data_IF_894813051413
#
_entry.id   IF_894813051413
#
_cell.length_a   1.000
_cell.length_b   1.000
_cell.length_c   1.000
_cell.angle_alpha   90.00
_cell.angle_beta   90.00
_cell.angle_gamma   90.00
#
_symmetry.space_group_name_H-M   'P 1'
#
loop_
_entity.id
_entity.type
_entity.pdbx_description
1 polymer ?
#
# COMPACT_ATOMS: atom_id res chain seq x y z
N UNK A 1 12.28 -8.41 -11.41
CA UNK A 1 13.25 -7.48 -10.01
C UNK A 1 13.99 -8.58 -9.53
N UNK A 2 15.64 -8.48 -9.43
CA UNK A 2 16.32 -9.51 -9.21
C UNK A 2 16.33 -8.92 -7.13
N UNK A 3 16.69 -10.51 -6.41
CA UNK A 3 17.01 -10.46 -5.21
C UNK A 3 17.78 -9.68 -4.78
N UNK A 4 17.85 -8.37 -3.78
CA UNK A 4 19.70 -8.38 -3.30
C UNK A 4 19.42 -9.18 -1.97
N UNK A 5 20.75 -9.56 -2.35
CA UNK A 5 21.55 -9.92 -0.65
C UNK A 5 21.57 -9.26 0.45
N UNK A 6 21.35 -9.51 1.55
CA UNK A 6 21.78 -8.99 2.50
C UNK A 6 20.37 -8.23 3.22
N UNK A 7 20.90 -6.87 4.35
CA UNK A 7 19.46 -6.31 4.90
C UNK A 7 19.34 -5.20 4.28
N UNK A 8 18.37 -4.72 3.88
CA UNK A 8 17.85 -2.98 3.23
C UNK A 8 16.74 -2.22 3.71
N UNK A 9 16.71 -1.51 4.18
CA UNK A 9 15.23 -0.25 4.28
C UNK A 9 15.22 0.19 3.55
N UNK A 10 13.80 1.28 3.50
CA UNK A 10 13.24 2.05 2.65
C UNK A 10 13.60 3.17 3.25
N UNK A 11 14.13 4.08 1.96
CA UNK A 11 14.19 5.97 2.20
C UNK A 11 13.41 6.49 1.24
N UNK A 12 12.85 7.18 2.51
CA UNK A 12 11.54 8.20 2.27
C UNK A 12 11.60 9.74 2.45
N UNK A 13 11.70 10.78 1.45
CA UNK A 13 12.33 11.65 2.10
C UNK A 13 10.74 12.42 2.27
N UNK A 14 10.36 13.01 3.43
CA UNK A 14 9.30 13.61 4.12
C UNK A 14 8.13 12.98 4.18
N UNK A 15 6.82 13.91 4.73
CA UNK A 15 5.74 12.64 5.37
C UNK A 15 4.82 12.33 3.80
N UNK A 16 4.48 11.13 4.10
CA UNK A 16 3.68 10.31 3.41
C UNK A 16 2.27 9.40 3.80
N UNK A 17 1.73 8.76 2.76
CA UNK A 17 0.46 8.47 3.01
C UNK A 17 0.53 6.93 3.18
N UNK A 18 -0.19 5.87 3.44
CA UNK A 18 -0.28 4.62 3.61
C UNK A 18 -1.78 4.34 3.27
N UNK A 19 -2.38 3.97 2.15
CA UNK A 19 -3.49 3.56 2.12
C UNK A 19 -3.41 2.14 2.05
N UNK A 20 -4.31 1.44 2.72
CA UNK A 20 -5.12 0.15 2.62
C UNK A 20 -6.35 -0.16 2.02
N UNK A 21 -6.33 -0.47 1.13
CA UNK A 21 -7.76 -0.58 0.77
C UNK A 21 -8.13 -2.15 0.15
N UNK A 22 -9.57 -2.77 0.29
CA UNK A 22 -9.81 -4.32 -0.09
C UNK A 22 -11.33 -4.81 -0.62
N UNK A 23 -11.71 -5.61 -0.78
CA UNK A 23 -12.80 -5.91 -0.65
C UNK A 23 -13.02 -7.73 -0.07
N UNK A 24 -13.41 -8.17 1.17
CA UNK A 24 -13.95 -9.30 1.42
C UNK A 24 -15.41 -10.19 0.22
N UNK A 25 -14.77 -11.27 -0.19
CA UNK A 25 -16.03 -12.19 -0.95
C UNK A 25 -16.45 -12.87 0.13
N UNK A 26 -17.69 -12.14 0.87
CA UNK A 26 -18.61 -13.25 2.14
C UNK A 26 -19.20 -14.34 1.88
N UNK A 27 -19.73 -14.38 0.00
CA UNK A 27 -20.08 -15.13 -0.63
C UNK A 27 -20.05 -15.20 -1.97
N UNK A 28 -18.85 -15.98 -1.68
CA UNK A 28 -17.68 -16.05 -3.89
C UNK A 28 -18.22 -16.81 -4.61
N UNK A 29 -19.72 -17.83 -4.41
CA UNK A 29 -20.66 -17.62 -5.53
C UNK A 29 -21.67 -16.92 -6.14
N UNK A 30 -21.39 -15.69 -5.23
CA UNK A 30 -22.04 -14.69 -6.12
C UNK A 30 -21.66 -14.08 -7.03
N UNK A 31 -21.10 -14.24 -7.75
CA UNK A 31 -19.80 -13.48 -8.66
C UNK A 31 -20.43 -12.50 -9.08
N UNK A 32 -21.71 -12.41 -9.83
CA UNK A 32 -22.22 -11.13 -10.56
C UNK A 32 -21.96 -9.64 -9.25
N UNK A 33 -22.12 -9.91 -8.22
CA UNK A 33 -21.97 -8.71 -6.93
C UNK A 33 -21.01 -8.31 -6.72
N UNK A 34 -19.77 -9.58 -6.92
CA UNK A 34 -18.40 -8.77 -6.78
C UNK A 34 -17.51 -8.54 -8.08
N UNK A 35 -18.09 -9.45 -9.09
CA UNK A 35 -17.12 -9.25 -10.61
C UNK A 35 -17.04 -7.35 -11.25
N UNK A 36 -17.77 -6.78 -10.99
CA UNK A 36 -17.91 -5.45 -11.20
C UNK A 36 -16.41 -4.77 -10.27
N UNK A 37 -16.86 -5.06 -9.04
CA UNK A 37 -15.37 -4.21 -8.30
C UNK A 37 -14.15 -4.95 -8.38
N UNK A 38 -14.32 -5.97 -8.50
CA UNK A 38 -13.19 -6.53 -8.35
C UNK A 38 -12.51 -6.41 -9.89
N UNK A 39 -13.18 -6.41 -10.92
CA UNK A 39 -12.18 -5.74 -12.74
C UNK A 39 -12.09 -4.47 -12.31
N UNK A 40 -12.92 -3.51 -11.97
CA UNK A 40 -12.66 -1.73 -11.53
C UNK A 40 -11.14 -1.60 -11.11
N UNK A 41 -10.43 -2.41 -9.70
CA UNK A 41 -8.97 -2.30 -9.47
C UNK A 41 -8.17 -2.22 -10.29
N UNK A 42 -7.55 -3.03 -11.44
CA UNK A 42 -6.92 -3.40 -12.19
C UNK A 42 -7.19 -1.67 -13.40
N UNK A 43 -8.35 -0.94 -13.99
CA UNK A 43 -8.40 -0.39 -14.37
C UNK A 43 -7.76 1.19 -13.43
N UNK A 44 -8.17 1.21 -12.40
CA UNK A 44 -7.43 1.98 -11.49
C UNK A 44 -6.15 2.50 -11.33
N UNK A 45 -5.12 0.89 -10.69
CA UNK A 45 -4.09 0.96 -11.08
C UNK A 45 -3.05 1.45 -12.36
N UNK A 46 -4.12 0.88 -13.71
CA UNK A 46 -3.67 1.54 -14.65
C UNK A 46 -3.20 3.24 -14.52
N UNK A 47 -4.18 3.55 -14.14
CA UNK A 47 -4.60 5.54 -14.37
C UNK A 47 -3.35 5.85 -13.59
N UNK A 48 -3.28 5.34 -12.19
CA UNK A 48 -2.23 5.77 -11.49
C UNK A 48 -0.70 5.36 -12.31
N UNK A 49 -0.29 4.20 -12.35
CA UNK A 49 0.96 4.23 -13.34
C UNK A 49 1.10 4.87 -14.88
N UNK A 50 -0.03 5.73 -15.31
CA UNK A 50 0.05 6.46 -16.35
C UNK A 50 0.34 7.76 -15.84
N UNK A 51 -0.02 7.63 -14.50
CA UNK A 51 -0.36 9.39 -14.01
C UNK A 51 0.38 9.73 -12.59
N UNK A 52 1.75 9.75 -12.99
CA UNK A 52 2.84 9.93 -11.22
C UNK A 52 2.73 11.20 -10.84
N UNK A 53 1.83 11.66 -11.64
CA UNK A 53 1.23 13.43 -11.65
C UNK A 53 0.36 13.53 -9.90
N UNK A 54 -0.31 12.39 -10.09
CA UNK A 54 -1.54 11.91 -8.97
C UNK A 54 -0.78 11.97 -7.82
N UNK A 55 -0.03 11.34 -7.55
CA UNK A 55 0.96 11.18 -6.35
C UNK A 55 1.24 9.95 -5.68
N UNK A 56 0.58 9.07 -6.45
CA UNK A 56 0.75 7.84 -5.62
C UNK A 56 2.13 7.05 -6.29
N UNK A 57 2.50 6.78 -5.06
CA UNK A 57 4.29 6.23 -5.04
C UNK A 57 4.40 5.00 -5.60
N UNK A 58 3.25 4.35 -4.83
CA UNK A 58 3.56 2.69 -5.33
C UNK A 58 2.24 2.16 -4.93
N UNK A 59 2.54 1.01 -5.28
CA UNK A 59 1.25 0.06 -4.37
C UNK A 59 1.78 -1.95 -4.87
N UNK A 60 1.43 -2.79 -3.71
CA UNK A 60 1.31 -4.30 -3.98
C UNK A 60 0.05 -4.44 -3.78
N UNK A 61 -0.34 -5.87 -4.24
CA UNK A 61 -1.82 -6.23 -3.96
C UNK A 61 -1.71 -7.83 -3.74
N UNK A 62 -2.50 -8.13 -2.53
CA UNK A 62 -2.65 -9.46 -2.61
C UNK A 62 -3.91 -10.10 -3.05
N UNK A 63 -4.28 -11.14 -3.74
CA UNK A 63 -5.42 -11.67 -3.95
C UNK A 63 -5.88 -13.13 -2.38
N UNK A 64 -6.83 -12.98 -2.57
CA UNK A 64 -7.49 -13.99 -1.40
C UNK A 64 -9.19 -13.66 -1.17
N UNK A 65 -9.15 -14.22 -0.47
CA UNK A 65 -10.87 -14.08 0.33
C UNK A 65 -11.22 -12.50 0.73
N UNK A 66 -10.46 -12.32 1.43
CA UNK A 66 -10.17 -10.64 1.13
C UNK A 66 -8.97 -10.23 0.76
N UNK A 67 -9.03 -9.02 -0.42
CA UNK A 67 -8.30 -8.99 -0.96
C UNK A 67 -7.56 -7.47 -0.50
N UNK A 68 -6.47 -7.33 -0.63
CA UNK A 68 -5.83 -6.14 0.11
C UNK A 68 -4.54 -5.38 -1.10
N UNK A 69 -5.45 -4.38 -1.12
CA UNK A 69 -4.20 -3.28 -1.63
C UNK A 69 -3.57 -2.30 -0.95
N UNK A 70 -2.03 -2.28 -0.71
CA UNK A 70 -1.37 -1.37 -0.50
C UNK A 70 -0.66 -0.07 -0.72
N UNK A 71 -1.35 0.91 -0.73
CA UNK A 71 -0.77 1.83 -1.31
C UNK A 71 0.32 3.05 -1.02
N UNK A 72 1.01 3.58 -1.33
CA UNK A 72 1.78 4.73 -0.70
C UNK A 72 1.92 5.76 -1.52
N UNK A 73 1.21 7.16 -1.07
CA UNK A 73 1.22 8.02 -1.77
C UNK A 73 1.73 9.17 -0.93
N UNK A 74 2.06 10.44 -2.13
CA UNK A 74 3.08 11.41 -2.15
C UNK A 74 2.36 12.42 -0.43
N UNK A 75 1.06 12.31 -0.40
CA UNK A 75 0.30 13.17 0.65
C UNK A 75 -1.08 12.72 1.10
N UNK A 76 -1.63 12.67 1.82
CA UNK A 76 -3.73 12.82 1.78
C UNK A 76 -4.23 13.76 1.05
N UNK A 77 -3.50 14.98 0.60
CA UNK A 77 -4.02 15.93 -0.29
C UNK A 77 -4.59 15.33 -1.75
N UNK A 78 -3.27 14.85 -2.11
CA UNK A 78 -2.96 13.65 -3.58
C UNK A 78 -4.20 12.85 -3.46
N UNK A 79 -4.26 11.98 -2.02
CA UNK A 79 -4.83 10.62 -2.41
C UNK A 79 -6.36 11.18 -2.26
N UNK A 80 -6.93 12.03 -1.21
CA UNK A 80 -8.38 12.47 -1.27
C UNK A 80 -8.86 13.29 -2.65
N UNK A 81 -7.38 14.04 -3.60
CA UNK A 81 -8.05 14.63 -4.66
C UNK A 81 -8.32 13.76 -5.64
N UNK A 82 -7.63 12.17 -5.99
CA UNK A 82 -7.59 10.99 -6.98
C UNK A 82 -8.91 10.07 -6.34
N UNK A 83 -9.71 10.68 -5.25
CA UNK A 83 -10.25 9.67 -4.43
C UNK A 83 -11.98 10.56 -4.83
N UNK A 84 -11.95 11.61 -4.89
CA UNK A 84 -12.78 12.88 -5.21
C UNK A 84 -13.18 12.62 -7.10
N UNK A 85 -12.25 12.92 -7.78
CA UNK A 85 -11.94 12.83 -8.93
C UNK A 85 -13.34 12.65 -9.80
N UNK A 86 -14.29 12.70 -10.30
CA UNK A 86 -15.37 12.42 -10.83
C UNK A 86 -15.13 12.04 -12.35
N UNK A 87 -13.67 12.58 -12.79
CA UNK A 87 -13.32 12.16 -14.52
C UNK A 87 -12.81 10.80 -14.65
N UNK A 88 -12.20 10.17 -13.43
CA UNK A 88 -11.78 8.83 -13.07
C UNK A 88 -12.48 7.60 -13.14
N UNK A 89 -11.81 6.43 -13.62
CA UNK A 89 -13.11 5.56 -13.92
C UNK A 89 -13.09 4.75 -12.35
N UNK A 90 -13.10 4.84 -11.41
CA UNK A 90 -13.23 4.27 -10.46
C UNK A 90 -14.66 4.67 -9.31
N UNK A 91 -15.13 5.93 -10.09
CA UNK A 91 -16.45 6.13 -9.42
C UNK A 91 -17.92 5.37 -10.00
N UNK A 92 -17.54 5.07 -11.00
CA UNK A 92 -19.08 4.18 -11.99
C UNK A 92 -19.00 2.84 -11.03
N UNK A 93 -17.55 2.32 -11.36
CA UNK A 93 -17.75 0.53 -9.99
C UNK A 93 -18.10 0.82 -9.01
N UNK A 94 -17.89 2.12 -8.45
CA UNK A 94 -18.54 2.67 -6.90
C UNK A 94 -20.06 2.59 -6.75
N UNK A 95 -20.35 3.04 -7.47
CA UNK A 95 -21.49 3.48 -7.91
C UNK A 95 -22.46 2.09 -8.08
N UNK A 96 -22.27 1.34 -9.26
CA UNK A 96 -22.37 -0.06 -9.22
C UNK A 96 -22.52 -0.99 -8.09
N UNK A 97 -21.24 -1.05 -7.18
CA UNK A 97 -21.38 -1.73 -6.09
C UNK A 97 -22.44 -1.58 -4.86
N UNK A 98 -22.71 0.10 -4.75
CA UNK A 98 -23.57 0.64 -3.85
C UNK A 98 -25.03 0.24 -4.04
N UNK A 99 -25.33 0.03 -5.72
CA UNK A 99 -26.44 -0.40 -6.03
C UNK A 99 -27.05 -1.55 -5.72
N UNK A 100 -25.93 -2.42 -5.98
CA UNK A 100 -26.24 -3.74 -6.11
C UNK A 100 -25.75 -4.93 -4.88
N UNK A 101 -24.98 -4.35 -3.99
CA UNK A 101 -24.33 -4.94 -2.93
C UNK A 101 -25.41 -4.08 -1.65
N UNK A 102 -25.65 -3.05 -1.31
CA UNK A 102 -26.13 -2.18 -0.58
C UNK A 102 -25.64 -2.94 0.86
N UNK A 103 -26.90 -3.15 1.64
CA UNK A 103 -26.38 -3.99 3.33
C UNK A 103 -27.01 -5.79 3.01
N UNK A 104 -26.27 -5.78 1.71
CA UNK A 104 -26.74 -7.61 1.83
C UNK A 104 -25.74 -8.51 1.82
N UNK A 105 -24.95 -7.84 2.92
CA UNK A 105 -23.57 -8.64 3.18
C UNK A 105 -23.02 -10.04 2.40
N UNK A 106 -22.90 -9.11 1.39
CA UNK A 106 -22.50 -10.24 0.31
C UNK A 106 -21.06 -9.91 -0.20
N UNK A 107 -20.93 -9.02 -0.76
CA UNK A 107 -19.79 -7.78 -0.42
C UNK A 107 -18.82 -7.35 0.59
N UNK A 108 -17.89 -7.16 1.26
CA UNK A 108 -17.32 -6.46 2.30
C UNK A 108 -16.22 -5.36 1.09
N UNK A 109 -16.54 -3.95 1.57
CA UNK A 109 -15.45 -3.17 1.28
C UNK A 109 -15.08 -2.43 2.56
N UNK A 110 -13.33 -2.10 2.57
CA UNK A 110 -12.77 -1.84 3.64
C UNK A 110 -11.80 -0.89 2.94
N UNK A 111 -10.99 -0.09 4.12
CA UNK A 111 -10.08 0.86 3.76
C UNK A 111 -9.45 1.30 4.88
N UNK A 112 -8.05 1.68 5.42
CA UNK A 112 -7.59 2.48 6.22
C UNK A 112 -7.07 3.03 5.21
N UNK A 113 -6.03 4.38 6.35
CA UNK A 113 -5.45 5.38 6.26
C UNK A 113 -4.83 5.97 6.97
N UNK A 114 -3.20 5.97 6.49
CA UNK A 114 -2.33 6.42 7.81
C UNK A 114 -1.79 7.32 7.17
N UNK A 115 -1.61 7.98 8.64
CA UNK A 115 -0.59 9.77 7.71
C UNK A 115 0.75 9.36 8.66
N UNK A 116 1.84 9.32 7.96
CA UNK A 116 3.51 9.07 8.19
C UNK A 116 3.89 10.24 8.38
N UNK A 117 4.36 10.60 9.40
CA UNK A 117 5.42 11.66 9.55
C UNK A 117 6.39 11.54 9.35
N UNK A 118 7.44 12.08 8.19
CA UNK A 118 9.18 11.98 8.10
C UNK A 118 9.97 11.57 9.55
N UNK A 119 10.40 9.97 9.48
CA UNK A 119 10.89 9.74 10.45
C UNK A 119 10.30 8.66 11.32
N UNK A 120 8.65 9.09 11.19
CA UNK A 120 7.77 7.97 12.18
C UNK A 120 7.49 6.57 11.07
N UNK A 121 8.54 6.14 10.62
CA UNK A 121 8.46 4.89 10.29
C UNK A 121 9.86 3.96 10.15
N UNK A 122 9.38 2.98 10.25
CA UNK A 122 10.65 1.80 10.41
C UNK A 122 10.23 0.63 8.78
N UNK A 123 11.32 -0.04 7.91
CA UNK A 123 11.13 -1.19 7.33
C UNK A 123 12.46 -1.98 7.06
N UNK A 124 12.47 -3.17 7.17
CA UNK A 124 13.69 -4.11 6.97
C UNK A 124 13.43 -5.00 5.85
N UNK A 125 14.18 -5.07 4.76
CA UNK A 125 14.27 -6.17 3.71
C UNK A 125 15.20 -7.17 3.95
N UNK A 126 15.24 -8.33 4.14
CA UNK A 126 16.14 -9.42 4.05
C UNK A 126 16.46 -10.44 2.73
N UNK A 127 16.97 -10.83 2.39
CA UNK A 127 16.98 -11.21 0.79
C UNK A 127 15.97 -11.32 -0.05
N UNK A 128 15.32 -9.93 -0.45
CA UNK A 128 14.22 -9.42 -1.22
C UNK A 128 14.51 -8.46 -2.25
N UNK A 129 13.91 -8.63 -3.39
CA UNK A 129 13.61 -7.41 -4.28
C UNK A 129 13.16 -6.13 -3.25
N UNK A 130 13.01 -5.05 -4.47
CA UNK A 130 12.47 -3.60 -3.81
C UNK A 130 11.26 -4.35 -4.01
N UNK A 131 10.64 -4.28 -2.55
CA UNK A 131 9.47 -4.20 -2.06
C UNK A 131 8.56 -3.25 -1.43
N UNK A 132 7.24 -2.86 -0.80
CA UNK A 132 6.76 -2.49 -0.13
C UNK A 132 6.80 -0.50 -0.56
N UNK A 133 7.27 -0.23 0.75
CA UNK A 133 7.72 1.38 0.83
C UNK A 133 9.22 1.20 0.09
N UNK A 134 9.50 0.69 0.08
CA UNK A 134 11.46 0.47 -1.00
C UNK A 134 11.12 0.57 -2.20
N UNK A 135 10.22 0.31 -2.68
CA UNK A 135 9.77 -0.08 -4.23
C UNK A 135 8.71 1.36 -4.43
N UNK A 136 8.35 1.66 -3.57
CA UNK A 136 7.31 2.91 -3.81
C UNK A 136 8.13 4.26 -3.59
N UNK A 137 9.85 4.43 -2.99
CA UNK A 137 10.70 5.29 -2.76
C UNK A 137 12.00 4.71 -2.99
N UNK A 138 13.08 4.64 -2.06
CA UNK A 138 14.33 3.93 -2.60
C UNK A 138 14.53 2.68 -1.75
N UNK A 139 15.13 1.53 -2.12
CA UNK A 139 15.67 0.50 -1.95
C UNK A 139 17.49 0.84 -1.12
N UNK A 140 17.69 0.68 -0.21
CA UNK A 140 18.75 1.43 0.55
C UNK A 140 19.41 0.40 1.69
N UNK A 141 21.02 -0.05 1.53
CA UNK A 141 21.30 -0.77 2.40
C UNK A 141 21.23 -0.34 4.03
N UNK A 142 20.83 -1.42 4.77
CA UNK A 142 20.94 -0.72 6.41
C UNK A 142 22.26 -0.45 6.03
N UNK A 143 22.44 1.01 7.26
CA UNK A 143 23.15 1.46 7.35
C UNK A 143 23.92 0.84 8.85
N UNK A 144 25.09 0.74 9.37
CA UNK A 144 25.91 0.51 10.53
C UNK A 144 25.26 1.16 11.87
N UNK A 145 25.13 0.64 12.80
CA UNK A 145 24.52 0.96 14.01
C UNK A 145 22.83 1.07 13.83
N UNK A 146 21.74 0.22 12.99
CA UNK A 146 20.97 0.49 12.44
C UNK A 146 20.52 -0.94 12.38
N UNK A 147 20.83 -1.84 13.11
CA UNK A 147 20.25 -3.31 13.43
C UNK A 147 19.01 -3.64 13.94
N UNK A 148 18.81 -2.73 14.88
CA UNK A 148 17.38 -2.72 15.42
C UNK A 148 16.29 -1.86 14.68
N UNK A 149 15.00 -2.55 14.92
CA UNK A 149 13.75 -1.75 14.86
C UNK A 149 13.72 -0.20 15.72
N UNK A 150 14.52 -0.33 16.93
CA UNK A 150 14.78 1.14 17.42
C UNK A 150 15.62 1.84 16.68
N UNK A 151 16.58 1.55 16.56
CA UNK A 151 17.56 2.05 16.16
C UNK A 151 17.30 2.86 14.23
N UNK A 152 16.91 1.82 13.74
CA UNK A 152 16.32 2.34 12.59
C UNK A 152 15.23 3.51 12.48
N UNK A 153 14.16 3.50 13.46
CA UNK A 153 13.12 4.21 13.85
C UNK A 153 14.29 5.98 14.29
N UNK A 154 15.28 5.76 15.18
CA UNK A 154 15.77 6.70 15.74
C UNK A 154 15.23 7.36 17.22
N UNK A 155 14.74 5.89 17.68
CA UNK A 155 14.04 5.96 19.30
C UNK A 155 15.43 5.67 20.17
N UNK A 156 16.27 4.95 19.53
CA UNK A 156 17.38 4.16 20.67
C UNK A 156 19.06 4.63 19.49
N UNK A 157 19.74 4.99 20.73
CA UNK A 157 20.74 5.04 19.35
C UNK A 157 21.43 3.45 20.34
N UNK A 158 21.19 2.80 20.86
CA UNK A 158 21.59 1.45 21.45
C UNK A 158 20.67 0.60 20.14
N UNK A 159 22.15 0.08 19.39
CA UNK A 159 21.43 -1.32 18.40
C UNK A 159 22.02 -2.17 18.81
N UNK A 160 21.32 -2.69 20.00
CA UNK A 160 21.49 -4.44 20.48
C UNK A 160 20.02 -4.99 19.68
N UNK A 161 20.53 -5.72 18.34
CA UNK A 161 19.60 -6.65 17.81
C UNK A 161 19.01 -8.04 18.74
N UNK A 162 18.46 -8.54 18.84
CA UNK A 162 17.71 -9.73 19.28
C UNK A 162 18.39 -10.92 18.81
N UNK A 163 18.98 -10.27 17.85
CA UNK A 163 19.52 -11.66 17.11
C UNK A 163 20.46 -11.19 16.23
N UNK A 164 21.81 -11.81 15.91
CA UNK A 164 22.92 -11.54 15.19
C UNK A 164 22.45 -11.50 13.28
N UNK A 165 22.40 -10.15 13.24
CA UNK A 165 21.86 -9.75 11.76
C UNK A 165 22.99 -10.69 11.07
N UNK A 166 22.61 -11.54 9.91
CA UNK A 166 23.53 -11.79 8.87
C UNK A 166 23.88 -11.00 7.48
#
# INVERSE_FOLDING_TARGET
>A
MGVHGGRFTAAIEGDFVVFLIGMRFNKPWKVRKWWPVATAMPRMLRVVDEHPELGCLGYHQWIGRTTILVQYWRSFEDLDRFARDTELPHLEPWRQFNRLVRDSGDVGIWHETFKVRAGEYEAVYGNMPAFGLAAAASHVPVRRGANSAAARIGESEVDEPVVDPY
#
